data_IF_918418855071
#
_entry.id   IF_918418855071
#
_cell.length_a   1.000
_cell.length_b   1.000
_cell.length_c   1.000
_cell.angle_alpha   90.00
_cell.angle_beta   90.00
_cell.angle_gamma   90.00
#
_symmetry.space_group_name_H-M   'P 1'
#
loop_
_entity.id
_entity.type
_entity.pdbx_description
1 polymer ?
#
# COMPACT_ATOMS: atom_id res chain seq x y z
N UNK A 1 -26.47 17.60 45.37
CA UNK A 1 -25.96 16.07 45.92
C UNK A 1 -24.76 15.72 45.44
N UNK A 2 -23.52 15.65 46.21
CA UNK A 2 -22.77 14.63 45.87
C UNK A 2 -22.79 12.79 45.45
N UNK A 3 -23.06 12.71 44.37
CA UNK A 3 -22.56 11.13 44.19
C UNK A 3 -21.83 10.45 44.57
N UNK A 4 -22.16 9.05 45.14
CA UNK A 4 -20.85 8.52 45.76
C UNK A 4 -19.63 8.15 45.12
N UNK A 5 -18.49 7.70 45.27
CA UNK A 5 -17.32 7.50 44.52
C UNK A 5 -17.44 6.12 43.93
N UNK A 6 -17.34 5.86 43.23
CA UNK A 6 -17.01 4.43 42.46
C UNK A 6 -15.73 4.37 41.38
N UNK A 7 -15.44 3.39 40.75
CA UNK A 7 -14.47 2.43 40.09
C UNK A 7 -15.09 3.19 38.88
N UNK A 8 -14.21 3.22 37.77
CA UNK A 8 -14.25 3.47 36.00
C UNK A 8 -14.18 2.25 35.22
N UNK A 9 -15.79 2.37 34.64
CA UNK A 9 -16.13 0.72 33.85
C UNK A 9 -15.61 0.57 32.36
N UNK A 10 -14.11 1.33 32.55
CA UNK A 10 -13.56 1.39 31.51
C UNK A 10 -12.71 -0.43 31.47
N UNK A 11 -11.96 -0.59 32.37
CA UNK A 11 -10.46 -1.04 33.04
C UNK A 11 -10.37 -1.11 34.12
N UNK A 12 -11.30 -0.21 35.15
CA UNK A 12 -11.08 -0.17 36.68
C UNK A 12 -9.85 0.92 37.00
N UNK A 13 -9.50 1.35 36.01
CA UNK A 13 -8.39 2.23 36.09
C UNK A 13 -8.02 3.19 37.48
N UNK A 14 -9.23 3.82 37.59
CA UNK A 14 -9.52 4.75 39.40
C UNK A 14 -10.80 4.79 39.64
N UNK A 15 -10.83 4.68 41.02
CA UNK A 15 -12.15 5.42 41.35
C UNK A 15 -12.61 6.97 41.19
N UNK A 16 -13.98 7.39 41.00
CA UNK A 16 -14.36 8.47 40.80
C UNK A 16 -15.29 9.12 41.30
N UNK A 17 -15.48 10.18 41.72
CA UNK A 17 -16.59 10.93 41.70
C UNK A 17 -17.84 11.42 40.62
N UNK A 18 -18.97 10.68 40.80
CA UNK A 18 -19.17 10.62 39.33
C UNK A 18 -20.28 12.50 39.57
N UNK A 19 -20.53 12.95 38.05
CA UNK A 19 -20.96 14.73 38.06
C UNK A 19 -22.67 13.94 37.68
N UNK A 20 -22.59 12.44 37.36
CA UNK A 20 -24.37 12.26 37.19
C UNK A 20 -24.48 11.06 37.49
N UNK A 21 -26.14 10.78 37.57
CA UNK A 21 -25.98 9.28 38.71
C UNK A 21 -25.73 8.11 37.17
N UNK A 22 -25.53 8.42 36.25
CA UNK A 22 -25.13 7.48 34.64
C UNK A 22 -23.55 7.57 34.69
N UNK A 23 -23.12 8.62 35.03
CA UNK A 23 -21.56 8.53 34.33
C UNK A 23 -21.01 7.48 35.07
N UNK A 24 -20.60 6.48 34.33
CA UNK A 24 -19.91 5.36 34.36
C UNK A 24 -18.19 5.26 34.18
N UNK A 25 -17.74 6.36 33.16
CA UNK A 25 -16.41 6.73 33.23
C UNK A 25 -15.75 7.58 33.59
N UNK A 26 -13.69 7.22 33.92
CA UNK A 26 -13.95 8.94 34.89
C UNK A 26 -13.50 9.80 33.73
N UNK A 27 -13.36 11.06 34.47
CA UNK A 27 -12.80 11.90 33.26
C UNK A 27 -11.38 12.00 33.17
N UNK A 28 -10.77 12.07 34.54
CA UNK A 28 -9.14 12.44 34.53
C UNK A 28 -8.58 11.47 33.14
N UNK A 29 -8.57 9.99 33.34
CA UNK A 29 -8.14 9.18 32.02
C UNK A 29 -9.05 9.22 31.21
N UNK A 30 -10.05 9.94 30.67
CA UNK A 30 -11.14 9.97 29.30
C UNK A 30 -11.32 8.43 28.95
N UNK A 31 -11.67 7.92 29.79
CA UNK A 31 -12.02 6.54 29.50
C UNK A 31 -13.31 6.25 28.72
N UNK A 32 -14.24 7.65 28.84
CA UNK A 32 -15.33 7.45 27.73
C UNK A 32 -15.53 7.43 26.49
N UNK A 33 -13.66 8.25 26.16
CA UNK A 33 -13.11 8.57 24.71
C UNK A 33 -12.55 7.50 24.49
N UNK A 34 -11.89 6.50 25.01
CA UNK A 34 -11.09 5.11 24.81
C UNK A 34 -12.31 4.16 24.20
N UNK A 35 -13.50 4.30 25.07
CA UNK A 35 -14.19 3.32 24.52
C UNK A 35 -15.02 3.78 23.17
N UNK A 36 -15.40 4.84 23.05
CA UNK A 36 -15.91 5.57 21.69
C UNK A 36 -14.81 4.97 20.68
N UNK A 37 -13.78 5.48 20.92
CA UNK A 37 -12.37 4.90 19.77
C UNK A 37 -12.40 3.79 19.92
N UNK A 38 -12.64 2.57 20.30
CA UNK A 38 -12.87 1.38 20.51
C UNK A 38 -13.46 1.07 19.95
N UNK A 39 -14.67 0.96 19.61
CA UNK A 39 -16.39 0.95 19.48
C UNK A 39 -16.30 1.53 17.42
N UNK A 40 -15.06 2.64 17.58
CA UNK A 40 -14.94 3.07 15.91
C UNK A 40 -14.17 2.53 15.49
N UNK A 41 -13.29 2.14 15.79
CA UNK A 41 -11.79 0.65 15.55
C UNK A 41 -13.15 -0.02 14.73
N UNK A 42 -12.66 0.04 13.47
CA UNK A 42 -13.50 -1.15 13.06
C UNK A 42 -12.60 -2.04 12.33
N UNK A 43 -12.21 -3.04 13.04
CA UNK A 43 -11.87 -4.32 13.28
C UNK A 43 -11.27 -4.93 12.00
N UNK A 44 -10.63 -4.60 11.11
CA UNK A 44 -10.43 -4.61 9.25
C UNK A 44 -10.25 -6.10 9.31
N UNK A 45 -9.98 -6.97 10.40
CA UNK A 45 -9.79 -8.36 10.19
C UNK A 45 -10.87 -9.15 10.70
N UNK A 46 -11.86 -8.44 11.27
CA UNK A 46 -13.27 -9.25 11.14
C UNK A 46 -13.93 -8.54 10.27
N UNK A 47 -13.91 -7.70 9.19
CA UNK A 47 -14.99 -6.97 8.10
C UNK A 47 -14.58 -7.84 7.24
N UNK A 48 -13.35 -8.85 7.27
CA UNK A 48 -13.89 -9.69 5.86
C UNK A 48 -14.04 -11.69 5.91
N UNK A 49 -14.61 -12.00 5.45
CA UNK A 49 -14.77 -13.33 5.50
C UNK A 49 -13.34 -14.07 5.47
N UNK A 50 -12.55 -13.42 4.54
CA UNK A 50 -11.48 -14.03 4.12
C UNK A 50 -10.66 -12.41 3.72
N UNK A 51 -10.30 -12.85 5.51
CA UNK A 51 -9.03 -11.85 5.85
C UNK A 51 -8.15 -11.46 4.41
N UNK A 52 -7.62 -10.16 4.04
CA UNK A 52 -6.35 -9.47 3.33
C UNK A 52 -4.96 -10.41 3.98
N UNK A 53 -4.62 -11.69 2.92
CA UNK A 53 -3.41 -11.98 3.52
C UNK A 53 -2.03 -10.86 3.29
N UNK A 54 -2.09 -10.46 4.03
CA UNK A 54 -0.57 -9.65 4.21
C UNK A 54 0.29 -10.68 3.77
N UNK A 55 1.00 -10.28 3.03
CA UNK A 55 2.58 -10.93 2.52
C UNK A 55 3.31 -9.98 3.68
N UNK A 56 4.19 -10.86 4.53
CA UNK A 56 5.61 -10.57 5.29
C UNK A 56 6.78 -11.07 4.44
N UNK A 57 7.27 -10.04 3.65
CA UNK A 57 8.37 -10.36 3.04
C UNK A 57 9.25 -9.89 4.02
N UNK A 58 10.19 -11.79 4.31
CA UNK A 58 11.50 -11.68 5.05
C UNK A 58 12.74 -11.50 4.12
N UNK A 59 13.37 -10.92 4.77
CA UNK A 59 14.64 -11.03 4.33
C UNK A 59 15.71 -11.60 4.93
N UNK A 60 16.42 -12.83 5.37
CA UNK A 60 16.67 -13.63 6.38
C UNK A 60 18.22 -13.48 6.14
N UNK A 61 18.80 -12.63 4.98
CA UNK A 61 20.34 -12.63 4.73
C UNK A 61 20.42 -10.80 4.76
N UNK A 62 19.31 -10.42 5.35
CA UNK A 62 20.38 -9.03 5.75
C UNK A 62 21.76 -8.78 6.57
N UNK A 63 22.57 -8.66 5.89
CA UNK A 63 24.22 -8.21 6.61
C UNK A 63 24.30 -7.00 7.48
N UNK A 64 24.83 -6.38 8.14
CA UNK A 64 25.18 -5.00 8.91
C UNK A 64 25.17 -3.89 7.49
N UNK A 65 24.81 -3.16 7.92
CA UNK A 65 24.93 -2.52 6.69
C UNK A 65 24.01 -2.84 5.23
N UNK A 66 22.76 -3.04 4.98
CA UNK A 66 22.62 -3.62 4.27
C UNK A 66 21.35 -2.91 3.78
N UNK A 67 21.37 -2.09 2.91
CA UNK A 67 20.44 -0.87 2.23
C UNK A 67 19.27 -1.32 1.48
N UNK A 68 18.19 -0.89 1.84
CA UNK A 68 16.73 -1.70 1.00
C UNK A 68 16.23 0.35 0.80
N UNK A 69 16.21 0.11 -0.72
CA UNK A 69 15.64 1.32 -1.19
C UNK A 69 14.17 0.91 -1.40
N UNK A 70 13.61 1.53 -1.02
CA UNK A 70 11.57 1.41 -0.94
C UNK A 70 10.90 2.33 -1.89
N UNK A 71 10.40 2.26 -3.09
CA UNK A 71 9.64 3.28 -3.94
C UNK A 71 8.38 2.51 -4.83
N UNK A 72 7.61 3.60 -4.40
CA UNK A 72 6.30 3.05 -4.58
C UNK A 72 5.29 4.49 -5.51
N UNK A 73 4.22 4.27 -6.06
CA UNK A 73 3.33 5.28 -6.32
C UNK A 73 4.12 5.90 -7.62
N UNK A 74 5.07 5.39 -8.47
CA UNK A 74 5.65 6.34 -9.80
C UNK A 74 4.19 6.34 -10.46
N UNK A 75 3.44 5.19 -10.85
CA UNK A 75 2.39 5.76 -11.63
C UNK A 75 3.27 5.74 -13.41
N UNK A 76 4.01 5.26 -13.62
CA UNK A 76 4.81 5.52 -14.80
C UNK A 76 3.27 5.44 -16.09
N UNK A 77 3.31 6.12 -17.05
CA UNK A 77 4.33 6.94 -17.45
C UNK A 77 3.83 8.34 -16.82
N UNK A 78 2.93 8.83 -15.76
CA UNK A 78 2.51 10.33 -15.54
C UNK A 78 3.12 10.50 -14.26
N UNK A 79 4.50 10.15 -13.83
CA UNK A 79 5.24 10.60 -12.73
C UNK A 79 5.73 12.13 -13.27
N UNK A 80 5.52 12.26 -11.74
CA UNK A 80 6.58 13.83 -12.03
C UNK A 80 7.95 13.58 -12.50
N UNK A 81 8.21 13.88 -13.43
CA UNK A 81 9.84 13.38 -13.87
C UNK A 81 10.78 14.54 -13.19
N UNK A 82 10.67 15.50 -12.64
CA UNK A 82 11.63 16.30 -11.87
C UNK A 82 12.04 15.34 -10.32
N UNK A 83 11.09 14.77 -10.06
CA UNK A 83 11.05 14.43 -8.37
C UNK A 83 11.52 13.12 -9.03
N UNK A 84 10.89 12.18 -9.91
CA UNK A 84 11.76 10.94 -10.29
C UNK A 84 13.14 10.84 -10.03
N UNK A 85 13.58 11.66 -10.80
CA UNK A 85 14.55 11.98 -11.46
C UNK A 85 15.85 12.51 -10.74
N UNK A 86 15.28 13.21 -9.15
CA UNK A 86 15.80 13.53 -7.99
C UNK A 86 16.26 12.30 -7.31
N UNK A 87 15.12 11.59 -6.91
CA UNK A 87 14.99 10.24 -6.47
C UNK A 87 16.27 9.36 -6.97
N UNK A 88 16.38 8.66 -8.46
CA UNK A 88 16.68 8.07 -9.13
C UNK A 88 18.44 8.74 -8.86
N UNK A 89 18.82 9.53 -8.82
CA UNK A 89 20.57 10.09 -8.65
C UNK A 89 20.50 9.81 -7.01
N UNK A 90 19.83 10.08 -6.35
CA UNK A 90 20.09 9.52 -4.89
C UNK A 90 20.31 7.91 -4.61
N UNK A 91 19.33 7.43 -5.35
CA UNK A 91 19.45 5.99 -5.65
C UNK A 91 20.99 5.77 -6.25
N UNK A 92 21.11 6.01 -7.15
CA UNK A 92 22.72 5.70 -7.54
C UNK A 92 23.85 6.06 -6.92
N UNK A 93 23.55 7.29 -5.89
CA UNK A 93 24.62 6.94 -4.64
C UNK A 93 24.65 6.07 -3.97
N UNK A 94 23.17 5.81 -3.39
CA UNK A 94 22.93 4.98 -2.46
C UNK A 94 23.41 3.95 -2.61
N UNK A 95 23.17 3.27 -4.02
CA UNK A 95 23.60 1.53 -4.50
C UNK A 95 23.19 0.36 -2.96
N UNK A 96 21.45 0.60 -3.61
CA UNK A 96 20.57 -0.47 -2.43
C UNK A 96 21.16 -1.58 -2.74
N UNK A 97 21.29 -2.79 -1.66
CA UNK A 97 21.30 -4.50 -2.17
C UNK A 97 19.80 -4.92 -2.48
N UNK A 98 18.48 -3.83 -1.77
CA UNK A 98 17.42 -4.53 -2.12
C UNK A 98 16.95 -3.42 -2.55
N UNK A 99 15.90 -3.32 -4.14
CA UNK A 99 15.11 -2.53 -4.60
C UNK A 99 13.49 -2.90 -3.97
N UNK A 100 12.51 -2.28 -3.01
CA UNK A 100 11.64 -3.00 -2.93
C UNK A 100 10.60 -2.12 -3.67
N UNK A 101 9.76 -2.30 -4.90
CA UNK A 101 9.06 -1.51 -5.80
C UNK A 101 7.14 -1.99 -4.93
N UNK A 102 7.28 -1.04 -4.39
CA UNK A 102 6.07 -1.51 -3.15
C UNK A 102 4.74 -0.58 -3.66
N UNK A 103 4.25 -1.11 -4.97
CA UNK A 103 2.98 -1.45 -5.59
C UNK A 103 3.05 0.20 -6.34
N UNK A 104 1.81 0.49 -7.52
CA UNK A 104 1.56 1.43 -8.18
C UNK A 104 2.28 2.23 -8.95
N UNK A 105 3.06 1.05 -9.60
CA UNK A 105 4.87 1.43 -10.22
C UNK A 105 4.24 1.95 -11.59
N UNK A 106 3.06 1.24 -12.03
CA UNK A 106 2.64 1.64 -13.68
C UNK A 106 0.64 2.35 -12.97
N UNK A 107 0.69 3.23 -13.99
CA UNK A 107 -0.70 3.61 -13.70
C UNK A 107 -1.83 2.64 -14.37
N UNK A 108 -1.53 1.89 -15.52
CA UNK A 108 -2.18 1.11 -16.20
C UNK A 108 -3.76 2.22 -16.26
N UNK A 109 -3.63 3.37 -17.02
CA UNK A 109 -4.76 4.47 -17.21
C UNK A 109 -5.61 3.83 -18.18
N UNK A 110 -5.11 3.25 -19.67
CA UNK A 110 -6.25 2.48 -20.28
C UNK A 110 -6.85 1.68 -20.31
N UNK A 111 -6.94 0.73 -19.18
CA UNK A 111 -8.29 -0.30 -18.58
C UNK A 111 -8.16 0.19 -17.51
N UNK A 112 -7.80 1.77 -16.98
CA UNK A 112 -8.53 2.04 -15.70
C UNK A 112 -10.02 1.63 -15.74
N UNK A 113 -10.64 2.12 -14.66
CA UNK A 113 -12.30 2.22 -14.94
C UNK A 113 -12.60 3.83 -15.33
N UNK A 114 -11.41 5.15 -14.95
CA UNK A 114 -12.06 5.93 -15.24
C UNK A 114 -12.64 6.53 -16.72
N UNK A 115 -13.17 7.69 -16.91
CA UNK A 115 -13.54 8.12 -17.90
C UNK A 115 -11.99 8.64 -18.65
N UNK A 116 -11.72 8.14 -19.94
CA UNK A 116 -10.97 8.56 -20.88
C UNK A 116 -10.90 9.22 -22.07
N UNK A 117 -9.60 10.80 -22.26
CA UNK A 117 -9.90 11.31 -23.02
C UNK A 117 -9.76 10.62 -24.94
N UNK A 118 -11.13 10.85 -25.62
CA UNK A 118 -10.59 10.37 -26.80
C UNK A 118 -9.73 10.37 -27.91
N UNK A 119 -8.60 11.58 -27.85
CA UNK A 119 -8.12 12.25 -28.30
C UNK A 119 -6.61 11.64 -28.00
N UNK A 120 -6.27 10.45 -26.85
CA UNK A 120 -5.30 10.37 -26.55
C UNK A 120 -4.86 8.88 -27.65
N UNK A 121 -3.63 9.58 -27.69
CA UNK A 121 -2.52 8.74 -28.39
C UNK A 121 -1.57 7.34 -27.80
N UNK A 122 -1.82 7.47 -26.77
CA UNK A 122 -1.11 6.58 -25.72
C UNK A 122 -1.89 5.12 -25.43
N UNK A 123 -1.33 4.22 -25.79
CA UNK A 123 -2.25 2.77 -25.72
C UNK A 123 -1.60 1.74 -24.40
N UNK A 124 -2.09 0.99 -23.91
CA UNK A 124 -1.66 0.02 -23.14
C UNK A 124 -0.37 -0.53 -23.28
N UNK A 125 -0.24 -1.03 -24.81
CA UNK A 125 1.22 -1.45 -25.17
C UNK A 125 2.04 -0.30 -24.88
N UNK A 126 1.84 0.99 -25.08
CA UNK A 126 2.82 1.64 -24.74
C UNK A 126 3.19 2.16 -23.32
N UNK A 127 2.03 2.26 -22.20
CA UNK A 127 2.44 2.36 -21.11
C UNK A 127 3.17 0.91 -20.37
N UNK A 128 3.44 -0.22 -21.00
CA UNK A 128 4.04 -1.45 -20.32
C UNK A 128 5.31 -1.07 -20.98
N UNK A 129 5.29 -0.54 -22.44
CA UNK A 129 6.75 -0.72 -22.89
C UNK A 129 7.55 0.52 -21.89
N UNK A 130 7.34 1.16 -21.76
CA UNK A 130 7.59 2.53 -20.94
C UNK A 130 8.24 2.10 -19.68
N UNK A 131 7.31 1.77 -18.97
CA UNK A 131 7.20 1.11 -17.51
C UNK A 131 9.03 -0.21 -17.77
N UNK A 132 8.46 -0.80 -18.38
CA UNK A 132 9.44 -1.86 -18.82
C UNK A 132 10.62 -1.17 -19.28
N UNK A 133 11.23 -0.44 -19.79
CA UNK A 133 12.09 0.49 -20.09
C UNK A 133 12.71 1.05 -19.06
N UNK A 134 11.80 1.85 -17.87
CA UNK A 134 11.88 2.11 -16.89
C UNK A 134 12.71 1.62 -15.91
N UNK A 135 12.26 0.03 -15.82
CA UNK A 135 12.50 -0.77 -14.79
C UNK A 135 14.04 -1.31 -15.36
N UNK A 136 14.22 -1.85 -16.62
CA UNK A 136 15.17 -1.73 -16.82
C UNK A 136 16.40 -1.34 -16.89
N UNK A 137 16.58 0.01 -17.15
CA UNK A 137 17.42 0.84 -17.17
C UNK A 137 17.80 0.82 -15.03
N UNK A 138 16.84 0.07 -14.37
CA UNK A 138 16.92 0.45 -13.01
C UNK A 138 17.97 -0.56 -12.64
N UNK A 139 17.60 -1.84 -13.09
CA UNK A 139 18.79 -3.13 -13.52
C UNK A 139 19.98 -2.86 -13.99
N UNK A 140 20.27 -2.05 -14.90
CA UNK A 140 21.16 -1.74 -15.41
C UNK A 140 22.08 -0.50 -14.79
N UNK A 141 21.41 0.11 -13.70
CA UNK A 141 22.09 1.15 -13.08
C UNK A 141 22.30 0.38 -11.67
N UNK A 142 21.96 -0.27 -11.47
CA UNK A 142 22.25 -1.31 -9.67
C UNK A 142 21.98 -2.66 -10.38
N UNK A 143 23.10 -3.27 -11.01
CA UNK A 143 22.76 -4.77 -11.17
C UNK A 143 23.11 -5.97 -9.99
N UNK A 144 24.04 -5.23 -9.03
CA UNK A 144 23.76 -5.97 -7.64
C UNK A 144 22.82 -6.22 -6.64
N UNK A 145 21.46 -5.53 -7.08
CA UNK A 145 20.47 -5.17 -5.97
C UNK A 145 19.66 -6.27 -6.50
N UNK A 146 19.33 -6.83 -5.56
CA UNK A 146 17.59 -7.93 -5.40
C UNK A 146 16.40 -6.74 -5.88
N UNK A 147 15.76 -7.33 -6.48
CA UNK A 147 14.49 -6.37 -6.81
C UNK A 147 13.49 -7.44 -6.69
N UNK A 148 12.42 -6.22 -5.75
CA UNK A 148 10.71 -7.28 -5.29
C UNK A 148 9.76 -5.77 -5.93
N UNK A 149 9.20 -6.87 -6.73
CA UNK A 149 7.47 -5.87 -6.75
C UNK A 149 6.57 -6.30 -5.75
N UNK A 150 5.97 -5.38 -5.18
CA UNK A 150 4.41 -6.01 -4.33
C UNK A 150 3.87 -4.93 -5.33
N UNK A 151 2.43 -5.75 -6.17
CA UNK A 151 1.44 -5.40 -6.68
C UNK A 151 0.79 -4.61 -5.63
N UNK A 152 0.64 -3.31 -6.45
CA UNK A 152 -0.80 -2.02 -5.85
C UNK A 152 -2.11 -2.33 -6.55
N UNK A 153 -3.10 -1.29 -5.97
CA UNK A 153 -4.30 -1.69 -6.83
C UNK A 153 -4.59 -1.20 -8.51
N UNK A 154 -3.07 -0.30 -8.87
CA UNK A 154 -2.95 -0.34 -10.16
C UNK A 154 -2.77 -1.38 -10.78
N UNK A 155 -1.43 -2.05 -10.30
CA UNK A 155 -1.07 -3.53 -10.75
C UNK A 155 -2.37 -4.54 -11.15
N UNK A 156 -2.81 -4.59 -9.74
CA UNK A 156 -4.06 -5.82 -10.07
C UNK A 156 -5.27 -5.17 -11.09
N UNK A 157 -5.52 -4.05 -11.49
CA UNK A 157 -6.20 -3.49 -13.24
C UNK A 157 -6.19 -4.49 -14.04
N UNK A 158 -5.18 -5.00 -14.45
CA UNK A 158 -4.84 -6.30 -15.70
C UNK A 158 -5.70 -7.52 -15.34
N UNK A 159 -5.28 -8.05 -13.93
CA UNK A 159 -6.11 -9.13 -13.69
C UNK A 159 -7.73 -8.64 -13.76
N UNK A 160 -8.23 -8.01 -12.79
CA UNK A 160 -9.92 -7.12 -13.11
C UNK A 160 -10.16 -7.11 -14.60
N UNK A 161 -9.07 -6.29 -15.26
CA UNK A 161 -9.77 -6.16 -16.86
C UNK A 161 -9.70 -7.86 -17.63
N UNK A 162 -8.87 -8.80 -17.51
CA UNK A 162 -8.63 -9.67 -18.06
C UNK A 162 -9.97 -10.73 -17.79
N UNK A 163 -10.77 -10.43 -16.54
CA UNK A 163 -11.81 -11.15 -16.00
C UNK A 163 -12.97 -10.66 -16.38
N UNK A 164 -12.86 -9.23 -16.86
CA UNK A 164 -14.06 -8.90 -17.59
C UNK A 164 -14.28 -9.15 -18.75
N UNK A 165 -13.29 -8.75 -19.52
CA UNK A 165 -12.99 -8.46 -20.98
C UNK A 165 -12.22 -9.82 -21.79
N UNK A 166 -11.74 -10.28 -20.92
CA UNK A 166 -10.68 -11.58 -21.77
C UNK A 166 -10.62 -13.08 -20.92
N UNK A 167 -11.59 -13.38 -20.46
CA UNK A 167 -11.94 -14.80 -19.34
C UNK A 167 -11.01 -15.51 -20.33
N UNK A 168 -11.09 -16.21 -21.28
CA UNK A 168 -10.81 -17.61 -21.24
C UNK A 168 -9.36 -17.34 -21.88
N UNK A 169 -8.60 -15.86 -21.74
CA UNK A 169 -7.42 -15.49 -22.22
C UNK A 169 -6.73 -15.10 -20.65
N UNK A 170 -7.65 -15.29 -19.75
CA UNK A 170 -7.00 -14.73 -18.24
C UNK A 170 -6.23 -15.96 -17.24
N UNK A 171 -5.95 -17.02 -18.00
CA UNK A 171 -5.15 -18.16 -17.41
C UNK A 171 -4.22 -18.33 -18.28
N UNK A 172 -3.89 -17.55 -19.48
CA UNK A 172 -2.35 -17.65 -19.90
C UNK A 172 -1.40 -16.77 -19.07
N UNK A 173 0.03 -17.83 -18.79
CA UNK A 173 1.27 -16.98 -18.20
C UNK A 173 1.58 -16.09 -18.99
N UNK A 174 1.40 -16.39 -20.32
CA UNK A 174 2.63 -14.89 -20.75
C UNK A 174 1.19 -13.42 -20.11
N UNK A 175 0.43 -13.44 -19.89
CA UNK A 175 -0.38 -12.31 -19.46
C UNK A 175 -0.20 -11.75 -17.78
N UNK A 176 0.42 -12.93 -17.53
CA UNK A 176 1.03 -12.89 -15.74
C UNK A 176 1.60 -11.45 -16.13
N UNK A 177 1.47 -10.40 -14.52
CA UNK A 177 2.65 -9.05 -14.60
C UNK A 177 3.70 -9.55 -14.97
N UNK A 178 4.28 -10.58 -14.18
CA UNK A 178 5.91 -10.88 -14.18
C UNK A 178 6.47 -10.81 -15.49
N UNK A 179 5.32 -11.24 -16.35
CA UNK A 179 6.06 -11.94 -17.84
C UNK A 179 5.41 -10.22 -18.81
N UNK A 180 5.01 -9.49 -17.97
CA UNK A 180 5.16 -8.26 -19.23
C UNK A 180 5.56 -7.08 -18.66
N UNK A 181 7.00 -7.54 -17.77
CA UNK A 181 8.05 -6.69 -17.53
C UNK A 181 9.33 -7.42 -16.90
#
# INVERSE_FOLDING_TARGET
MAYAKRWCNYDQCCEFAPRSWNQIYCVECRCKRKVENERKRADEVASFEQPREYVTLKIPRARDGYKVLIINDTQIPFQDVKTLNAVEKFWGDFRPNLELYNGDIMDFYSISNFDKNPSRRFRFQDEVDVTYKWLFSRCAANPGARRILVEGNHEDRIRRWLWKYGQDMSGLRALELENLL
#
